data_IF_153378581823
#
_entry.id   IF_153378581823
#
_cell.length_a   1.000
_cell.length_b   1.000
_cell.length_c   1.000
_cell.angle_alpha   90.00
_cell.angle_beta   90.00
_cell.angle_gamma   90.00
#
_symmetry.space_group_name_H-M   'P 1'
#
loop_
_entity.id
_entity.type
_entity.pdbx_description
1 polymer ?
#
# COMPACT_ATOMS: atom_id res chain seq x y z
N UNK A 1 5.96 -44.29 -16.82
CA UNK A 1 5.14 -44.18 -15.72
C UNK A 1 4.24 -43.20 -15.76
N UNK A 2 3.65 -43.03 -15.12
CA UNK A 2 3.16 -42.10 -14.73
C UNK A 2 3.68 -41.10 -13.28
N UNK A 3 3.68 -39.85 -13.39
CA UNK A 3 4.18 -39.23 -11.85
C UNK A 3 3.17 -39.62 -10.98
N UNK A 4 3.38 -39.91 -9.36
CA UNK A 4 2.69 -40.03 -8.49
C UNK A 4 2.19 -38.58 -8.19
N UNK A 5 2.61 -37.61 -8.50
CA UNK A 5 1.87 -36.30 -8.04
C UNK A 5 0.45 -35.76 -8.56
N UNK A 6 -0.21 -35.34 -8.04
CA UNK A 6 -1.81 -35.33 -8.54
C UNK A 6 -1.19 -33.73 -9.90
N UNK A 7 -2.02 -33.58 -10.56
CA UNK A 7 -1.51 -32.12 -11.52
C UNK A 7 -1.89 -31.28 -10.45
N UNK A 8 -3.06 -30.52 -9.54
CA UNK A 8 -3.33 -30.05 -8.77
C UNK A 8 -2.28 -29.60 -7.58
N UNK A 9 -1.74 -30.53 -7.55
CA UNK A 9 -0.46 -30.19 -6.53
C UNK A 9 1.31 -30.08 -6.92
N UNK A 10 0.91 -29.71 -8.34
CA UNK A 10 1.78 -28.82 -9.32
C UNK A 10 2.22 -27.41 -8.61
N UNK A 11 3.22 -26.98 -8.61
CA UNK A 11 3.72 -25.53 -7.98
C UNK A 11 2.99 -24.63 -9.86
N UNK A 12 2.06 -24.14 -9.47
CA UNK A 12 2.20 -22.93 -10.56
C UNK A 12 3.12 -22.51 -11.21
N UNK A 13 3.37 -21.39 -12.52
CA UNK A 13 4.19 -20.92 -12.90
C UNK A 13 4.28 -19.71 -12.41
N UNK A 14 5.56 -19.22 -12.27
CA UNK A 14 5.98 -18.11 -11.54
C UNK A 14 5.61 -16.69 -12.53
N UNK A 15 5.00 -15.58 -11.90
CA UNK A 15 4.85 -14.68 -12.21
C UNK A 15 4.89 -13.60 -11.87
N UNK A 16 6.14 -12.68 -12.49
CA UNK A 16 6.50 -10.86 -11.94
C UNK A 16 5.14 -10.11 -11.79
N UNK A 17 4.77 -9.80 -10.25
CA UNK A 17 3.62 -8.88 -9.99
C UNK A 17 4.11 -8.09 -9.26
N UNK A 18 3.60 -6.49 -9.45
CA UNK A 18 3.25 -5.36 -9.62
C UNK A 18 2.68 -4.65 -8.92
N UNK A 19 2.00 -4.59 -7.83
CA UNK A 19 1.02 -3.62 -7.19
C UNK A 19 1.34 -1.86 -6.98
N UNK A 20 0.40 -1.50 -7.52
CA UNK A 20 0.10 0.06 -7.16
C UNK A 20 -0.66 0.88 -6.44
N UNK A 21 -0.31 1.70 -5.64
CA UNK A 21 -1.70 2.33 -4.45
C UNK A 21 -1.30 3.86 -4.56
N UNK A 22 -2.49 4.92 -4.72
CA UNK A 22 -2.27 5.79 -4.61
C UNK A 22 -2.53 6.36 -3.08
N UNK A 23 -1.35 7.55 -2.74
CA UNK A 23 -1.72 7.97 -1.61
C UNK A 23 -2.67 8.74 -1.33
N UNK A 24 -3.68 8.80 -0.43
CA UNK A 24 -4.25 9.54 0.35
C UNK A 24 -5.51 9.41 -0.88
N UNK A 25 -5.32 8.53 -1.91
CA UNK A 25 -6.67 8.69 -2.97
C UNK A 25 -8.32 9.08 -2.73
N UNK A 26 -8.75 8.21 -1.68
CA UNK A 26 -10.12 8.21 -0.76
C UNK A 26 -10.12 9.36 -0.07
N UNK A 27 -9.40 10.44 0.08
CA UNK A 27 -9.02 11.59 0.69
C UNK A 27 -9.03 12.70 -0.28
N UNK A 28 -9.30 12.40 -1.48
CA UNK A 28 -9.45 13.49 -3.01
C UNK A 28 -11.14 13.58 -2.84
N UNK A 29 -11.38 14.52 -3.17
CA UNK A 29 -13.14 15.19 -3.54
C UNK A 29 -13.40 14.27 -5.21
N UNK A 30 -14.66 13.99 -4.38
CA UNK A 30 -15.25 12.81 -5.18
C UNK A 30 -15.18 13.06 -6.94
N UNK A 31 -15.66 14.34 -6.96
CA UNK A 31 -15.15 15.01 -8.84
C UNK A 31 -13.71 15.03 -9.22
N UNK A 32 -12.64 14.81 -8.30
CA UNK A 32 -10.87 14.85 -8.57
C UNK A 32 -10.97 13.03 -8.65
N UNK A 33 -11.52 12.08 -8.39
CA UNK A 33 -11.12 10.75 -8.42
C UNK A 33 -10.89 10.17 -9.73
N UNK A 34 -12.04 10.02 -10.89
CA UNK A 34 -11.97 9.71 -11.48
C UNK A 34 -11.20 10.05 -12.70
N UNK A 35 -10.58 11.23 -12.85
CA UNK A 35 -9.68 12.42 -13.21
C UNK A 35 -8.35 11.80 -12.86
N UNK A 36 -7.80 11.99 -12.15
CA UNK A 36 -6.72 11.15 -11.60
C UNK A 36 -6.56 9.86 -11.62
N UNK A 37 -7.49 9.14 -11.46
CA UNK A 37 -7.14 7.67 -11.80
C UNK A 37 -6.93 7.46 -13.55
N UNK A 38 -7.21 8.47 -14.15
CA UNK A 38 -7.44 8.30 -15.07
C UNK A 38 -5.74 8.82 -15.90
N UNK A 39 -5.41 10.18 -15.05
CA UNK A 39 -4.21 10.48 -15.56
C UNK A 39 -2.69 9.60 -14.80
N UNK A 40 -3.16 8.88 -14.18
CA UNK A 40 -2.36 7.72 -13.44
C UNK A 40 -2.23 6.63 -14.22
N UNK A 41 -3.71 5.76 -14.64
CA UNK A 41 -3.73 5.13 -15.70
C UNK A 41 -2.65 5.58 -17.13
N UNK A 42 -2.81 6.57 -17.11
CA UNK A 42 -2.06 7.04 -18.99
C UNK A 42 -0.54 6.69 -18.70
N UNK A 43 -0.51 7.38 -17.49
CA UNK A 43 1.38 7.37 -17.27
C UNK A 43 2.00 6.18 -17.18
N UNK A 44 1.40 5.25 -16.65
CA UNK A 44 1.50 3.89 -16.33
C UNK A 44 1.79 3.04 -18.17
N UNK A 45 0.37 3.54 -18.97
CA UNK A 45 0.50 2.91 -20.03
C UNK A 45 1.82 3.85 -20.82
N UNK A 46 2.17 4.75 -20.23
CA UNK A 46 3.22 5.78 -21.47
C UNK A 46 4.88 4.72 -20.90
N UNK A 47 4.79 4.66 -19.59
CA UNK A 47 5.63 4.07 -19.05
C UNK A 47 5.78 2.62 -19.20
N UNK A 48 4.87 2.01 -19.21
CA UNK A 48 5.27 0.73 -19.86
C UNK A 48 5.83 0.74 -21.11
N UNK A 49 5.39 1.05 -22.02
CA UNK A 49 4.99 0.85 -23.54
C UNK A 49 7.19 1.50 -23.58
N UNK A 50 7.32 2.54 -22.89
CA UNK A 50 8.29 3.22 -22.76
C UNK A 50 9.62 1.93 -22.42
N UNK A 51 9.33 1.64 -21.90
CA UNK A 51 10.18 0.09 -21.03
C UNK A 51 10.07 -1.14 -21.77
N UNK A 52 9.36 -1.46 -22.89
CA UNK A 52 9.11 -2.60 -24.03
C UNK A 52 8.26 -3.65 -23.23
N UNK A 53 7.32 -3.12 -21.89
CA UNK A 53 6.51 -3.98 -21.55
C UNK A 53 5.18 -3.90 -22.00
N UNK A 54 4.61 -4.45 -22.32
CA UNK A 54 2.88 -4.84 -22.76
C UNK A 54 2.36 -4.28 -21.24
N UNK A 55 1.15 -3.84 -21.97
CA UNK A 55 0.29 -3.45 -20.92
C UNK A 55 -0.51 -4.54 -20.87
N UNK A 56 -0.33 -5.11 -19.14
CA UNK A 56 -1.74 -6.29 -18.96
C UNK A 56 -2.66 -5.86 -18.85
N UNK A 57 -3.38 -4.55 -19.30
CA UNK A 57 -4.68 -4.33 -19.27
C UNK A 57 -5.36 -4.88 -20.56
N UNK A 58 -4.10 -5.18 -21.53
CA UNK A 58 -4.75 -5.41 -22.49
C UNK A 58 -4.25 -7.05 -22.88
N UNK A 59 -4.03 -7.76 -21.81
CA UNK A 59 -3.86 -8.99 -22.15
C UNK A 59 -5.14 -9.89 -20.96
N UNK A 60 -5.67 -11.03 -21.19
CA UNK A 60 -6.59 -11.70 -20.02
C UNK A 60 -5.96 -11.55 -18.50
N UNK A 61 -6.53 -11.61 -17.77
CA UNK A 61 -6.21 -12.15 -16.36
C UNK A 61 -4.64 -11.45 -16.02
N UNK A 62 -4.35 -10.38 -16.49
CA UNK A 62 -2.89 -9.73 -16.48
C UNK A 62 -3.38 -8.63 -15.39
N UNK A 63 -4.29 -8.09 -15.27
CA UNK A 63 -4.61 -6.85 -14.64
C UNK A 63 -6.01 -6.96 -13.54
N UNK A 64 -5.88 -6.81 -12.54
CA UNK A 64 -6.75 -6.39 -11.27
C UNK A 64 -7.14 -4.83 -10.86
N UNK A 65 -8.23 -4.44 -10.69
CA UNK A 65 -8.34 -3.21 -10.53
C UNK A 65 -8.93 -3.27 -8.72
N UNK A 66 -7.77 -2.30 -8.21
CA UNK A 66 -8.49 -1.84 -7.07
C UNK A 66 -9.29 -0.91 -6.24
N UNK A 67 -9.62 0.28 -7.35
CA UNK A 67 -10.15 1.78 -6.96
C UNK A 67 -9.22 2.76 -6.94
N UNK A 68 -8.30 2.66 -5.86
CA UNK A 68 -7.34 3.29 -5.75
C UNK A 68 -5.69 2.68 -6.14
N UNK A 69 -5.64 1.32 -6.48
CA UNK A 69 -4.24 0.59 -6.90
C UNK A 69 -4.33 -0.19 -7.77
N UNK A 70 -3.82 -0.99 -8.92
CA UNK A 70 -3.62 -1.98 -9.20
C UNK A 70 -2.85 -2.93 -9.41
N UNK A 71 -3.30 -4.21 -9.58
CA UNK A 71 -2.08 -5.16 -9.75
C UNK A 71 -2.21 -5.70 -11.07
N UNK A 72 -0.90 -5.39 -11.21
CA UNK A 72 -0.03 -5.73 -12.23
C UNK A 72 0.35 -7.17 -13.13
N UNK A 73 0.15 -8.14 -13.75
CA UNK A 73 0.50 -9.59 -13.24
C UNK A 73 1.16 -9.44 -15.16
N UNK A 74 2.75 -10.02 -14.84
CA UNK A 74 3.13 -9.90 -16.06
C UNK A 74 4.64 -11.43 -16.47
N UNK A 75 4.78 -11.92 -17.24
CA UNK A 75 5.90 -12.93 -16.98
C UNK A 75 6.59 -12.73 -16.24
N UNK A 76 7.33 -13.57 -15.16
CA UNK A 76 8.55 -13.45 -14.55
C UNK A 76 10.05 -13.34 -15.24
N UNK A 77 10.34 -14.03 -16.77
CA UNK A 77 11.38 -13.35 -17.04
C UNK A 77 11.50 -11.42 -17.12
N UNK A 78 10.66 -10.93 -17.06
CA UNK A 78 10.33 -9.03 -17.12
C UNK A 78 10.65 -8.76 -15.99
N UNK A 79 10.73 -9.55 -14.85
CA UNK A 79 10.43 -8.71 -13.62
C UNK A 79 12.09 -8.04 -13.17
N UNK A 80 12.84 -8.20 -14.13
CA UNK A 80 14.44 -6.97 -14.05
C UNK A 80 13.56 -5.86 -14.66
N UNK A 81 13.05 -5.91 -15.64
CA UNK A 81 12.16 -4.27 -16.57
C UNK A 81 11.66 -3.91 -15.47
N UNK A 82 10.66 -4.50 -14.47
CA UNK A 82 9.82 -3.94 -13.38
C UNK A 82 10.44 -3.36 -12.68
N UNK A 83 12.12 -3.19 -12.33
CA UNK A 83 12.91 -2.88 -11.08
C UNK A 83 13.22 -1.99 -11.89
N UNK A 84 14.00 -1.97 -13.31
CA UNK A 84 15.09 -0.73 -13.93
C UNK A 84 15.20 -1.50 -15.24
N UNK A 85 14.23 -0.62 -16.23
CA UNK A 85 14.29 1.09 -16.03
C UNK A 85 12.77 1.19 -15.27
N UNK A 86 11.49 0.52 -15.15
CA UNK A 86 10.66 0.90 -14.86
C UNK A 86 10.67 1.81 -13.78
N UNK A 87 11.13 1.63 -12.19
CA UNK A 87 10.58 2.71 -11.21
C UNK A 87 11.00 3.89 -11.51
N UNK A 88 12.55 3.92 -12.02
CA UNK A 88 13.01 4.97 -12.68
C UNK A 88 12.28 5.64 -13.97
N UNK A 89 11.54 5.49 -14.77
CA UNK A 89 10.53 5.84 -15.60
C UNK A 89 9.40 6.30 -15.15
N UNK A 90 9.20 5.69 -14.50
CA UNK A 90 7.51 6.06 -13.52
C UNK A 90 7.37 7.40 -12.51
N UNK A 91 8.70 7.26 -12.07
CA UNK A 91 9.14 8.26 -10.96
C UNK A 91 9.18 9.59 -12.03
N UNK A 92 9.88 9.49 -13.01
CA UNK A 92 10.41 10.51 -13.71
C UNK A 92 8.70 11.06 -14.59
N UNK A 93 8.02 10.21 -14.73
CA UNK A 93 6.80 10.45 -15.20
C UNK A 93 6.12 11.56 -14.31
N UNK A 94 5.81 10.61 -13.17
CA UNK A 94 5.01 11.55 -12.14
C UNK A 94 5.76 12.87 -11.60
N UNK A 95 6.91 12.88 -11.66
CA UNK A 95 7.63 14.63 -11.83
C UNK A 95 7.39 15.66 -12.84
N UNK A 96 7.13 14.73 -13.91
CA UNK A 96 6.77 15.59 -15.07
C UNK A 96 5.53 16.07 -14.94
N UNK A 97 4.30 14.96 -14.49
CA UNK A 97 3.03 15.18 -13.96
C UNK A 97 2.81 16.15 -13.19
N UNK A 98 3.58 16.18 -12.05
CA UNK A 98 3.45 17.03 -11.00
C UNK A 98 3.58 18.57 -12.04
N UNK A 99 5.03 18.43 -12.63
CA UNK A 99 5.41 20.02 -13.00
C UNK A 99 4.31 20.82 -14.19
N UNK A 100 3.45 19.64 -14.79
CA UNK A 100 2.27 20.04 -15.18
C UNK A 100 0.71 20.20 -15.16
N UNK A 101 1.03 20.02 -14.10
CA UNK A 101 -0.62 19.67 -13.75
C UNK A 101 -1.10 21.25 -13.31
N UNK A 102 -2.47 21.24 -13.43
CA UNK A 102 -2.99 22.41 -12.96
C UNK A 102 -2.85 22.45 -11.39
N UNK A 103 -2.79 23.57 -10.58
CA UNK A 103 -3.05 23.80 -9.55
C UNK A 103 -3.96 23.39 -8.79
N UNK A 104 -5.08 23.12 -9.04
CA UNK A 104 -6.14 22.71 -9.00
C UNK A 104 -5.68 21.54 -9.54
N UNK A 105 -5.04 20.59 -9.69
CA UNK A 105 -4.96 19.32 -9.60
C UNK A 105 -4.11 18.59 -8.84
N UNK A 106 -5.16 17.53 -7.88
CA UNK A 106 -3.64 16.95 -6.98
C UNK A 106 -2.57 16.83 -7.38
N UNK A 107 -1.70 16.80 -6.59
CA UNK A 107 -0.14 15.98 -6.37
C UNK A 107 -0.47 13.95 -6.59
N UNK A 108 0.32 13.58 -7.10
CA UNK A 108 0.24 12.28 -7.17
C UNK A 108 1.23 11.61 -6.97
N UNK A 109 0.91 10.81 -5.33
CA UNK A 109 2.11 9.94 -4.50
C UNK A 109 1.69 8.53 -4.96
N UNK A 110 2.86 7.80 -5.15
CA UNK A 110 2.83 6.11 -5.55
C UNK A 110 3.65 5.45 -4.52
N UNK A 111 2.58 4.36 -3.79
CA UNK A 111 3.38 3.21 -3.27
C UNK A 111 3.66 2.01 -4.72
N UNK A 112 4.62 1.56 -4.39
CA UNK A 112 4.21 0.31 -5.53
C UNK A 112 4.80 -1.16 -4.45
N UNK A 113 4.68 -2.06 -4.89
CA UNK A 113 5.93 -3.33 -4.50
C UNK A 113 5.87 -4.30 -5.60
N UNK A 114 7.13 -4.95 -5.86
CA UNK A 114 7.46 -5.47 -6.68
C UNK A 114 7.75 -7.22 -6.26
N UNK A 115 7.20 -8.32 -6.65
CA UNK A 115 6.98 -9.69 -6.20
C UNK A 115 7.65 -10.32 -7.58
N UNK A 116 8.18 -11.83 -6.95
CA UNK A 116 7.93 -12.62 -8.05
C UNK A 116 7.75 -14.07 -7.21
N UNK A 117 6.33 -14.60 -8.17
CA UNK A 117 6.21 -16.30 -7.24
C UNK A 117 5.58 -17.17 -7.77
N UNK A 118 4.99 -17.84 -7.26
CA UNK A 118 4.21 -18.78 -8.30
C UNK A 118 2.18 -18.18 -8.04
N UNK A 119 2.00 -18.24 -9.06
CA UNK A 119 0.36 -17.72 -9.23
C UNK A 119 -0.75 -18.31 -10.60
N UNK A 120 -1.59 -18.88 -9.88
CA UNK A 120 -2.58 -19.39 -10.89
C UNK A 120 -3.31 -18.34 -11.28
N UNK A 121 -3.42 -18.71 -12.76
CA UNK A 121 -4.08 -17.76 -13.55
C UNK A 121 -5.53 -18.80 -14.06
N UNK A 122 -6.65 -18.66 -14.61
CA UNK A 122 -6.99 -17.15 -14.01
C UNK A 122 -7.72 -16.92 -13.09
N UNK A 123 -7.31 -17.61 -11.94
CA UNK A 123 -8.38 -17.31 -10.97
C UNK A 123 -7.44 -16.33 -10.08
N UNK A 124 -5.61 -16.09 -10.09
CA UNK A 124 -5.50 -15.24 -9.25
C UNK A 124 -5.06 -15.79 -7.95
N UNK A 125 -5.20 -17.21 -7.73
CA UNK A 125 -4.50 -17.57 -6.53
C UNK A 125 -3.22 -18.08 -6.07
N UNK A 126 -2.32 -17.59 -5.17
CA UNK A 126 -1.46 -17.95 -4.54
C UNK A 126 -1.03 -16.55 -3.78
N UNK A 127 0.20 -17.30 -3.09
CA UNK A 127 0.37 -16.42 -1.90
C UNK A 127 1.30 -15.22 -2.48
N UNK A 128 2.11 -14.95 -3.78
CA UNK A 128 2.57 -14.27 -4.17
C UNK A 128 1.72 -13.18 -4.52
N UNK A 129 0.57 -13.34 -5.05
CA UNK A 129 -0.01 -11.49 -4.71
C UNK A 129 -0.63 -11.16 -3.56
N UNK A 130 -0.62 -12.07 -2.63
CA UNK A 130 -1.37 -11.87 -0.90
C UNK A 130 -0.55 -10.90 -0.53
N UNK A 131 1.35 -11.82 -1.05
CA UNK A 131 2.31 -10.60 -0.42
C UNK A 131 2.49 -9.44 -1.32
N UNK A 132 2.51 -9.66 -2.43
CA UNK A 132 2.54 -8.48 -3.39
C UNK A 132 1.69 -7.23 -2.51
N UNK A 133 -0.01 -7.80 -2.54
CA UNK A 133 -0.66 -6.57 -1.32
C UNK A 133 -0.38 -6.03 -0.28
N UNK A 134 0.55 -6.88 0.41
CA UNK A 134 0.63 -6.74 1.76
C UNK A 134 2.12 -5.82 1.83
N UNK A 135 3.03 -6.03 0.99
CA UNK A 135 4.17 -5.12 0.65
C UNK A 135 3.83 -3.68 0.88
N UNK A 136 3.08 -3.59 -0.62
CA UNK A 136 3.03 -2.35 -0.55
C UNK A 136 1.74 -1.24 0.24
N UNK A 137 0.87 -2.32 1.43
CA UNK A 137 0.47 -1.84 2.73
C UNK A 137 1.31 -2.01 3.89
N UNK A 138 2.77 -2.07 3.44
CA UNK A 138 3.42 -2.72 4.92
C UNK A 138 3.55 -0.73 5.53
N UNK A 139 3.64 -0.65 6.60
CA UNK A 139 4.12 0.35 7.51
C UNK A 139 5.47 1.41 6.84
N UNK A 140 6.31 0.67 6.14
CA UNK A 140 7.92 0.69 6.01
C UNK A 140 7.86 1.46 4.60
N UNK A 141 6.82 1.00 3.94
CA UNK A 141 6.63 1.56 1.96
C UNK A 141 6.14 2.62 2.37
N UNK A 142 5.13 3.03 3.86
CA UNK A 142 4.33 4.27 4.19
C UNK A 142 5.77 5.32 4.79
N UNK A 143 6.43 4.89 5.31
CA UNK A 143 7.77 5.68 6.09
C UNK A 143 8.22 6.04 4.48
N UNK A 144 8.75 5.09 3.84
CA UNK A 144 9.84 5.46 2.90
C UNK A 144 9.15 6.39 1.73
N UNK A 145 7.49 6.32 1.54
CA UNK A 145 6.84 7.51 1.00
C UNK A 145 7.50 8.97 1.78
N UNK A 146 6.86 8.57 2.74
CA UNK A 146 7.29 10.30 3.63
C UNK A 146 8.66 10.86 2.80
N UNK A 147 10.08 9.69 2.95
CA UNK A 147 11.18 9.93 2.46
C UNK A 147 11.11 10.46 0.94
N UNK A 148 9.93 10.06 -0.09
CA UNK A 148 10.34 10.33 -1.36
C UNK A 148 9.26 11.46 -1.38
N UNK A 149 8.16 11.87 -0.31
CA UNK A 149 7.65 13.71 -0.61
C UNK A 149 8.96 14.65 0.11
N UNK A 150 10.03 14.52 1.07
CA UNK A 150 10.81 14.93 1.55
C UNK A 150 11.82 15.87 0.73
N UNK A 151 12.16 13.98 -0.19
CA UNK A 151 13.23 13.96 -1.26
C UNK A 151 12.99 14.61 -2.17
N UNK A 152 11.59 15.22 -2.81
CA UNK A 152 11.38 15.52 -3.64
C UNK A 152 10.61 14.57 -5.15
N UNK A 153 10.61 13.17 -4.95
CA UNK A 153 9.98 12.19 -5.84
C UNK A 153 8.46 11.62 -5.43
N UNK A 154 8.20 10.87 -6.54
CA UNK A 154 6.50 10.62 -6.38
C UNK A 154 6.39 9.23 -6.24
N UNK A 155 6.98 8.32 -5.59
CA UNK A 155 7.20 6.80 -5.49
C UNK A 155 8.25 6.45 -4.60
N UNK A 156 7.08 5.25 -4.07
CA UNK A 156 7.92 4.64 -2.99
C UNK A 156 7.89 2.93 -3.23
N UNK A 157 8.73 2.04 -3.47
CA UNK A 157 9.19 0.82 -3.86
C UNK A 157 9.49 -0.35 -2.78
N UNK A 158 8.49 -0.94 -2.11
CA UNK A 158 8.70 -2.60 -1.14
C UNK A 158 9.52 -3.69 -2.12
N UNK A 159 9.98 -3.72 -2.77
CA UNK A 159 10.75 -5.19 -3.53
C UNK A 159 10.72 -6.26 -2.53
N UNK A 160 10.42 -7.50 -2.67
CA UNK A 160 10.21 -8.54 -2.49
C UNK A 160 11.94 -9.11 -2.21
N UNK A 161 12.31 -10.15 -0.84
CA UNK A 161 13.52 -10.37 -0.67
C UNK A 161 13.69 -11.21 -2.11
N UNK A 162 12.81 -12.13 -2.53
CA UNK A 162 13.20 -13.05 -4.13
C UNK A 162 13.14 -11.86 -4.92
N UNK A 163 12.27 -10.56 -5.34
CA UNK A 163 12.30 -10.28 -6.69
C UNK A 163 13.86 -9.62 -6.34
N UNK A 164 14.38 -8.98 -5.44
CA UNK A 164 15.49 -8.07 -5.27
C UNK A 164 16.94 -9.15 -5.90
N UNK A 165 16.73 -10.31 -4.62
CA UNK A 165 17.51 -11.67 -4.97
C UNK A 165 18.00 -11.76 -6.41
N UNK A 166 16.76 -11.87 -7.38
CA UNK A 166 16.60 -12.20 -8.79
C UNK A 166 17.01 -10.88 -9.58
N UNK A 167 17.10 -9.90 -9.04
CA UNK A 167 17.32 -8.40 -9.88
C UNK A 167 18.95 -8.32 -9.66
N UNK A 168 18.29 -7.53 -8.93
CA UNK A 168 19.66 -6.22 -8.09
C UNK A 168 20.57 -7.11 -7.62
N UNK A 169 20.55 -8.08 -6.98
CA UNK A 169 21.59 -9.12 -6.39
C UNK A 169 22.03 -9.97 -7.49
N UNK A 170 21.89 -10.02 -8.35
CA UNK A 170 21.82 -10.89 -9.15
C UNK A 170 22.73 -9.80 -10.64
N UNK A 171 22.59 -9.13 -10.50
CA UNK A 171 23.42 -8.03 -11.29
C UNK A 171 22.65 -7.75 -12.85
N UNK A 172 21.68 -7.56 -12.69
CA UNK A 172 20.40 -7.80 -13.60
C UNK A 172 19.68 -5.97 -13.76
N UNK A 173 20.19 -5.25 -13.48
CA UNK A 173 19.43 -4.23 -12.86
C UNK A 173 20.83 -2.96 -13.20
N UNK A 174 21.22 -2.43 -14.46
CA UNK A 174 22.62 -1.59 -14.41
C UNK A 174 22.30 -0.58 -14.23
N UNK A 175 20.91 0.51 -14.20
CA UNK A 175 20.75 1.44 -13.07
C UNK A 175 20.68 2.04 -11.76
N UNK A 176 20.79 0.72 -10.97
CA UNK A 176 20.52 -0.05 -9.91
C UNK A 176 21.20 -0.90 -9.43
N UNK A 177 21.89 -0.73 -8.07
CA UNK A 177 22.81 -1.64 -7.25
C UNK A 177 22.45 -1.37 -5.84
N UNK A 178 23.10 -2.46 -4.91
CA UNK A 178 22.46 -2.75 -3.48
C UNK A 178 22.15 -1.23 -2.89
N UNK A 179 23.02 -0.19 -3.03
CA UNK A 179 22.94 1.40 -2.34
C UNK A 179 21.80 1.74 -2.44
N UNK A 180 21.28 1.45 -3.75
CA UNK A 180 19.38 2.17 -3.71
C UNK A 180 18.70 1.58 -3.29
N UNK A 181 18.80 0.04 -2.43
CA UNK A 181 17.87 -0.10 -1.74
C UNK A 181 18.49 -0.47 -0.03
N UNK A 182 17.36 -0.26 1.33
CA UNK A 182 17.56 -0.28 2.21
C UNK A 182 16.69 -1.50 2.50
N UNK A 183 17.51 -2.41 3.22
CA UNK A 183 17.23 -3.67 4.10
C UNK A 183 16.42 -3.79 5.37
N UNK A 184 14.65 -3.83 5.30
CA UNK A 184 13.74 -4.05 6.22
C UNK A 184 13.46 -5.41 6.34
N UNK A 185 12.38 -5.62 7.31
CA UNK A 185 11.27 -6.60 7.64
C UNK A 185 10.01 -5.25 7.09
N UNK A 186 9.36 -5.89 6.60
CA UNK A 186 7.55 -5.40 6.18
C UNK A 186 6.47 -5.77 7.36
N UNK A 187 6.19 -4.88 7.73
CA UNK A 187 5.07 -5.39 8.78
C UNK A 187 3.46 -4.31 8.42
N UNK A 188 2.39 -4.93 8.05
CA UNK A 188 1.39 -4.50 8.61
C UNK A 188 0.41 -4.58 9.28
N UNK A 189 -0.53 -3.09 10.12
CA UNK A 189 -0.87 -3.19 11.19
C UNK A 189 -1.63 -4.13 11.71
N UNK A 190 -2.75 -4.28 10.73
CA UNK A 190 -4.16 -4.96 10.67
C UNK A 190 -3.81 -6.62 10.32
N UNK A 191 -2.76 -6.86 10.40
CA UNK A 191 -2.34 -8.55 10.28
C UNK A 191 -0.80 -8.62 11.06
N UNK A 192 -0.48 -8.62 12.57
CA UNK A 192 0.86 -9.55 13.19
C UNK A 192 1.37 -9.91 12.59
N UNK A 193 0.91 -11.13 12.24
CA UNK A 193 1.55 -12.22 11.77
C UNK A 193 2.32 -12.30 10.54
N UNK A 194 2.49 -10.95 9.27
CA UNK A 194 3.04 -10.38 8.62
C UNK A 194 4.03 -9.80 8.79
N UNK A 195 4.82 -10.64 8.53
CA UNK A 195 6.46 -10.17 8.34
C UNK A 195 7.34 -10.70 7.47
N UNK A 196 8.13 -10.16 6.52
CA UNK A 196 7.88 -10.13 4.73
C UNK A 196 9.96 -9.49 4.68
N UNK A 197 10.94 -10.21 4.65
CA UNK A 197 11.91 -9.31 4.26
C UNK A 197 12.11 -8.33 2.82
N UNK A 198 12.07 -7.44 2.86
CA UNK A 198 11.67 -6.70 1.87
C UNK A 198 13.02 -5.79 1.35
N UNK A 199 13.31 -4.87 0.74
CA UNK A 199 14.05 -3.64 0.16
C UNK A 199 13.04 -2.80 -0.18
N UNK A 200 13.35 -1.84 0.39
CA UNK A 200 12.71 -0.59 0.16
C UNK A 200 13.87 0.66 -1.02
N UNK A 201 13.13 0.82 -1.95
CA UNK A 201 13.16 1.85 -2.89
C UNK A 201 12.96 2.76 -3.13
N UNK A 202 13.39 4.36 -3.08
CA UNK A 202 12.83 5.69 -3.86
C UNK A 202 13.66 6.20 -4.57
N UNK A 203 13.07 6.34 -5.53
CA UNK A 203 14.04 6.92 -6.91
C UNK A 203 14.54 8.49 -6.39
N UNK A 204 15.76 8.24 -7.15
CA UNK A 204 17.07 9.57 -6.49
C UNK A 204 17.37 9.48 -5.22
N UNK A 205 17.06 8.26 -4.03
CA UNK A 205 17.72 8.71 -2.85
C UNK A 205 18.46 7.11 -2.75
N UNK A 206 19.26 7.10 -1.85
CA UNK A 206 19.93 6.29 -1.79
C UNK A 206 19.41 5.29 -0.50
N UNK A 207 19.54 3.81 -0.30
CA UNK A 207 18.69 3.24 0.95
C UNK A 207 18.91 3.59 2.30
N UNK A 208 20.31 4.45 2.69
CA UNK A 208 21.00 5.04 3.60
C UNK A 208 19.87 6.15 4.03
N UNK A 209 19.26 6.99 3.15
CA UNK A 209 18.48 8.24 3.30
C UNK A 209 17.10 8.08 3.69
N UNK A 210 16.43 6.88 3.54
CA UNK A 210 15.26 6.69 3.80
C UNK A 210 15.06 6.00 5.17
N UNK A 211 16.04 5.62 6.13
CA UNK A 211 16.66 4.53 7.29
C UNK A 211 16.01 5.64 8.27
N UNK A 212 15.98 7.07 7.98
CA UNK A 212 15.25 8.15 9.64
C UNK A 212 13.86 7.70 9.30
N UNK A 213 13.29 7.76 8.04
CA UNK A 213 11.66 7.27 8.08
C UNK A 213 11.02 6.25 8.54
N UNK A 214 11.77 5.13 8.56
CA UNK A 214 11.31 4.17 9.60
C UNK A 214 11.37 3.75 11.29
N UNK A 215 12.18 4.69 11.49
CA UNK A 215 12.25 4.68 13.27
C UNK A 215 11.00 5.76 13.60
N UNK A 216 10.11 5.42 14.24
CA UNK A 216 8.70 5.69 14.53
C UNK A 216 8.05 6.86 14.32
N UNK A 217 7.36 6.64 13.30
CA UNK A 217 6.61 7.94 12.68
C UNK A 217 5.12 7.59 13.72
N UNK A 218 5.68 8.90 15.17
CA UNK A 218 4.33 8.81 15.83
C UNK A 218 3.12 8.70 14.91
N UNK A 219 2.24 7.39 14.92
CA UNK A 219 0.69 7.87 14.61
C UNK A 219 0.51 9.40 14.59
N UNK A 220 -0.05 10.42 13.91
CA UNK A 220 -0.41 11.74 14.32
C UNK A 220 -2.09 11.16 14.75
N UNK A 221 -1.61 11.30 16.53
CA UNK A 221 -2.98 10.94 17.43
C UNK A 221 -3.92 11.96 16.86
N UNK A 222 -5.11 11.79 16.61
CA UNK A 222 -6.27 12.07 16.33
C UNK A 222 -6.52 13.06 17.61
N UNK A 223 -6.03 14.17 17.56
CA UNK A 223 -6.01 15.42 18.78
C UNK A 223 -7.84 15.99 18.01
N UNK A 224 -8.58 15.24 19.69
CA UNK A 224 -10.02 15.85 19.52
C UNK A 224 -9.67 17.48 19.22
N UNK A 225 -9.73 18.22 18.10
CA UNK A 225 -10.11 19.77 18.37
C UNK A 225 -10.45 20.21 19.31
N UNK A 226 -10.30 20.29 19.91
CA UNK A 226 -10.70 21.23 21.09
C UNK A 226 -11.27 22.73 20.43
N UNK A 227 -12.65 22.79 20.24
CA UNK A 227 -13.15 23.70 20.29
C UNK A 227 -13.37 24.36 21.44
N UNK A 228 -12.75 25.54 21.68
CA UNK A 228 -13.22 26.30 22.66
C UNK A 228 -14.71 26.71 22.99
N UNK A 229 -15.24 26.01 23.83
CA UNK A 229 -17.28 27.11 23.79
C UNK A 229 -16.67 27.18 25.86
N UNK A 230 -16.71 28.33 26.10
CA UNK A 230 -16.36 28.96 27.63
C UNK A 230 -17.44 28.09 28.45
N UNK A 231 -16.92 27.69 29.92
CA UNK A 231 -17.88 27.75 30.77
C UNK A 231 -19.39 28.32 30.75
N UNK A 232 -20.68 27.96 31.49
CA UNK A 232 -20.32 28.27 32.87
C UNK A 232 -20.63 26.77 33.88
N UNK A 233 -20.23 27.13 35.17
CA UNK A 233 -20.23 26.39 36.46
C UNK A 233 -21.39 25.35 36.70
N UNK A 234 -21.51 24.89 37.62
CA UNK A 234 -22.17 24.20 38.59
C UNK A 234 -22.93 22.52 38.32
N UNK A 235 -22.67 21.65 39.09
CA UNK A 235 -22.46 20.35 38.84
C UNK A 235 -24.58 19.87 39.01
N UNK A 236 -25.06 18.43 38.51
CA UNK A 236 -26.29 18.17 38.71
C UNK A 236 -25.46 16.40 38.21
N UNK A 237 -25.20 15.56 39.06
CA UNK A 237 -25.81 14.23 38.69
C UNK A 237 -27.06 13.44 37.94
N UNK A 238 -26.86 13.58 36.81
CA UNK A 238 -27.64 13.02 35.70
C UNK A 238 -28.20 11.78 36.03
N UNK A 239 -29.60 11.32 36.16
CA UNK A 239 -30.28 10.16 36.33
C UNK A 239 -30.75 9.67 34.75
N UNK A 240 -29.81 8.71 34.30
CA UNK A 240 -30.60 8.06 33.00
C UNK A 240 -31.46 6.96 33.17
N UNK A 241 -32.61 7.41 32.73
CA UNK A 241 -33.82 6.36 32.87
C UNK A 241 -34.11 5.46 31.40
N UNK A 242 -33.83 4.54 31.28
CA UNK A 242 -34.27 3.46 30.32
C UNK A 242 -35.75 3.00 30.34
N UNK A 243 -36.13 3.15 29.12
CA UNK A 243 -38.32 3.09 29.17
C UNK A 243 -38.18 1.53 28.50
N UNK A 244 -36.76 0.77 28.23
CA UNK A 244 -37.09 -0.77 27.35
C UNK A 244 -35.61 -1.36 28.12
N UNK A 245 -35.48 -3.12 28.03
CA UNK A 245 -34.92 -4.34 28.33
C UNK A 245 -33.67 -4.04 27.75
N UNK A 246 -32.49 -4.00 28.36
CA UNK A 246 -31.04 -3.28 28.13
C UNK A 246 -30.59 -4.66 28.28
N UNK A 247 -30.41 -5.50 27.04
CA UNK A 247 -29.71 -6.95 26.94
C UNK A 247 -27.98 -6.94 26.63
N UNK A 248 -27.52 -5.45 26.90
CA UNK A 248 -26.08 -5.86 26.23
C UNK A 248 -25.51 -4.64 27.56
N UNK A 249 -24.51 -5.51 28.08
CA UNK A 249 -23.66 -5.28 28.93
C UNK A 249 -22.16 -4.68 28.52
N UNK A 250 -21.82 -3.32 27.87
CA UNK A 250 -20.46 -2.67 28.15
C UNK A 250 -20.75 -1.15 28.49
N UNK A 251 -20.33 -1.04 29.29
CA UNK A 251 -20.47 0.51 29.98
C UNK A 251 -18.85 0.79 29.94
N UNK A 252 -18.62 2.03 29.43
CA UNK A 252 -17.03 2.52 29.18
C UNK A 252 -16.43 2.81 30.24
N UNK A 253 -17.20 2.72 31.55
CA UNK A 253 -16.39 3.66 32.57
C UNK A 253 -17.12 3.06 34.03
N UNK A 254 -16.79 3.74 34.95
CA UNK A 254 -17.04 2.91 36.53
C UNK A 254 -18.33 3.63 36.80
N UNK A 255 -19.36 3.10 37.60
CA UNK A 255 -20.62 3.50 38.88
C UNK A 255 -20.41 3.65 40.10
N UNK A 256 -20.87 5.04 40.58
CA UNK A 256 -20.41 5.28 41.81
C UNK A 256 -22.02 4.38 42.74
N UNK A 257 -23.66 4.64 42.14
CA UNK A 257 -24.58 3.89 43.02
C UNK A 257 -25.77 4.03 41.44
N UNK A 258 -26.26 2.42 42.02
CA UNK A 258 -27.22 1.47 40.74
C UNK A 258 -28.22 1.40 42.00
N UNK A 259 -29.09 2.30 41.46
CA UNK A 259 -30.36 2.22 41.95
C UNK A 259 -31.43 1.33 40.81
N UNK A 260 -32.29 0.07 41.27
CA UNK A 260 -32.97 -0.40 40.46
C UNK A 260 -34.41 -0.49 41.28
N UNK A 261 -35.45 -0.01 40.51
CA UNK A 261 -36.59 0.45 41.36
C UNK A 261 -37.67 -1.00 40.34
N UNK A 262 -38.15 -2.01 41.02
CA UNK A 262 -38.72 -3.09 40.10
C UNK A 262 -40.52 -3.36 40.62
N UNK A 263 -41.66 -2.22 40.21
CA UNK A 263 -42.06 -2.35 40.47
C UNK A 263 -43.11 -3.99 39.38
N UNK A 264 -43.04 -4.92 40.72
CA UNK A 264 -44.08 -6.18 39.82
C UNK A 264 -45.89 -4.90 39.96
N UNK A 265 -46.56 -5.96 38.86
CA UNK A 265 -47.93 -5.53 38.81
C UNK A 265 -48.50 -7.01 38.96
#
# INVERSE_FOLDING_TARGET
MASPIPRDHLVPAEHALMVIDMKDYSKLPEAKMAPVRSDVNDILATVLAECGLKDPREEPDAFKDSGDGAILVFPAPYLARLVDPLLRCLNAALTRYDQQRLSSAPAVYLRASVHVGPLSLPDHRGDAINDACRLVDSQEVRGALAAAVEGGAFLAVALSETAYRRTVRAGRTPGLDRQHFLETLAHVGDKPHFTEACRLHVPGLTGQAVLPYLVDAPLPASQPTSASTAAPAAGSGGIFQFHQQVSDSTIANHIDELRIDRRQR
#
